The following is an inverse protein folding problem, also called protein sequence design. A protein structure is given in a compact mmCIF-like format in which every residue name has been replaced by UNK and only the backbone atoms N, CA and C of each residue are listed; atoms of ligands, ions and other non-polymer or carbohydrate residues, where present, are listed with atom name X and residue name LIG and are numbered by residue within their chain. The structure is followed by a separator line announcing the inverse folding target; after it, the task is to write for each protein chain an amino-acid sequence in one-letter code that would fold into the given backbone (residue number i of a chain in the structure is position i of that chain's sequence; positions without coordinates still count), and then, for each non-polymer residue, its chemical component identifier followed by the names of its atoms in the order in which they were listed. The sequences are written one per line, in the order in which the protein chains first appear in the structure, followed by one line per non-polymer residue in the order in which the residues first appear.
data_IF_719194356661
#
_entry.id   IF_719194356661
#
_cell.length_a   1.000
_cell.length_b   1.000
_cell.length_c   1.000
_cell.angle_alpha   90.00
_cell.angle_beta   90.00
_cell.angle_gamma   90.00
#
_symmetry.space_group_name_H-M   'P 1'
#
loop_
_entity.id
_entity.type
_entity.pdbx_description
1 polymer ?
#
# COMPACT_ATOMS: atom_id res chain seq x y z
N UNK A 1 -46.45 -25.88 6.97
CA UNK A 1 -46.68 -24.11 6.85
C UNK A 1 -46.66 -23.62 8.47
N UNK A 2 -45.68 -23.52 8.71
CA UNK A 2 -45.05 -22.61 9.98
C UNK A 2 -45.66 -21.41 10.06
N UNK A 3 -46.90 -21.00 10.59
CA UNK A 3 -46.95 -19.74 10.50
C UNK A 3 -46.64 -19.05 11.95
N UNK A 4 -45.67 -18.60 12.24
CA UNK A 4 -44.89 -17.60 13.61
C UNK A 4 -46.34 -16.35 13.79
N UNK A 5 -46.70 -16.59 15.15
CA UNK A 5 -47.85 -15.45 15.43
C UNK A 5 -46.85 -14.67 15.53
N UNK A 6 -47.19 -12.89 15.13
CA UNK A 6 -47.54 -11.66 15.55
C UNK A 6 -46.20 -11.51 16.76
N UNK A 7 -46.54 -11.81 17.68
CA UNK A 7 -45.97 -11.87 19.01
C UNK A 7 -44.06 -11.78 18.70
N UNK A 8 -44.23 -13.18 18.00
CA UNK A 8 -43.02 -13.85 17.87
C UNK A 8 -41.99 -12.94 17.11
N UNK A 9 -43.05 -12.39 15.82
CA UNK A 9 -42.11 -11.88 15.02
C UNK A 9 -41.66 -9.90 15.82
N UNK A 10 -42.41 -9.59 16.35
CA UNK A 10 -41.82 -8.51 17.14
C UNK A 10 -40.74 -8.39 18.09
N UNK A 11 -40.55 -10.14 19.01
CA UNK A 11 -39.16 -10.09 20.07
C UNK A 11 -38.46 -10.75 19.08
N UNK A 12 -38.20 -10.98 18.20
CA UNK A 12 -37.35 -11.80 17.03
C UNK A 12 -36.79 -10.00 16.65
N UNK A 13 -37.37 -9.43 16.21
CA UNK A 13 -37.19 -8.18 15.63
C UNK A 13 -36.68 -7.18 16.98
N UNK A 14 -36.71 -7.03 17.93
CA UNK A 14 -36.46 -6.64 19.24
C UNK A 14 -34.85 -7.14 19.65
N UNK A 15 -34.54 -8.15 19.69
CA UNK A 15 -33.58 -9.31 19.61
C UNK A 15 -32.60 -8.56 18.86
N UNK A 16 -32.78 -9.01 17.27
CA UNK A 16 -31.73 -8.31 15.94
C UNK A 16 -31.82 -7.18 16.37
N UNK A 17 -32.49 -6.16 16.72
CA UNK A 17 -32.30 -4.73 17.05
C UNK A 17 -31.01 -4.63 17.87
N UNK A 18 -31.59 -4.77 18.99
CA UNK A 18 -30.45 -5.01 20.20
C UNK A 18 -29.19 -5.66 19.57
N UNK A 19 -28.90 -6.54 19.32
CA UNK A 19 -27.78 -7.90 18.60
C UNK A 19 -26.83 -6.69 17.72
N UNK A 20 -28.19 -5.93 16.54
CA UNK A 20 -26.90 -5.47 15.60
C UNK A 20 -26.31 -4.14 16.61
N UNK A 21 -26.79 -3.26 17.55
CA UNK A 21 -26.42 -2.16 18.07
C UNK A 21 -25.55 -2.31 18.79
N UNK A 22 -25.44 -3.42 19.73
CA UNK A 22 -24.28 -3.98 20.19
C UNK A 22 -23.23 -3.99 19.86
N UNK A 23 -23.14 -5.07 18.48
CA UNK A 23 -21.94 -5.24 17.25
C UNK A 23 -20.99 -3.93 17.16
N UNK A 24 -22.41 -3.08 16.62
CA UNK A 24 -22.07 -1.59 15.83
C UNK A 24 -21.53 -0.98 17.20
N UNK A 25 -21.31 -1.28 18.00
CA UNK A 25 -21.15 -0.34 18.95
C UNK A 25 -19.86 -0.99 19.33
N UNK A 26 -19.39 -2.18 19.73
CA UNK A 26 -17.90 -3.00 20.03
C UNK A 26 -17.53 -2.64 18.77
N UNK A 27 -17.57 -2.63 17.79
CA UNK A 27 -16.67 -2.23 16.32
C UNK A 27 -16.43 -0.30 15.95
N UNK A 28 -17.10 -0.24 16.93
CA UNK A 28 -16.59 1.95 17.06
C UNK A 28 -16.04 1.91 17.94
N UNK A 29 -15.67 1.02 19.16
CA UNK A 29 -14.47 0.72 20.37
C UNK A 29 -13.04 0.20 20.14
N UNK A 30 -13.40 -0.58 19.25
CA UNK A 30 -12.38 -1.00 18.89
C UNK A 30 -11.70 -0.01 17.83
N UNK A 31 -12.32 0.46 16.54
CA UNK A 31 -11.80 1.59 15.56
C UNK A 31 -11.31 3.22 16.86
N UNK A 32 -11.87 3.66 17.95
CA UNK A 32 -11.63 4.67 18.69
C UNK A 32 -10.01 3.86 19.05
N UNK A 33 -10.03 2.72 20.08
CA UNK A 33 -8.56 1.92 20.79
C UNK A 33 -7.49 1.88 19.55
N UNK A 34 -7.80 1.46 18.45
CA UNK A 34 -7.11 1.91 17.37
C UNK A 34 -6.39 3.30 17.06
N UNK A 35 -6.96 4.12 17.01
CA UNK A 35 -6.83 5.58 16.78
C UNK A 35 -5.66 6.34 18.10
N UNK A 36 -5.97 6.08 18.85
CA UNK A 36 -5.43 5.76 20.30
C UNK A 36 -3.89 5.30 20.01
N UNK A 37 -3.60 3.97 19.28
CA UNK A 37 -2.15 3.55 19.26
C UNK A 37 -1.81 4.37 18.61
N UNK A 38 -2.30 4.98 17.55
CA UNK A 38 -1.37 5.67 16.20
C UNK A 38 -1.26 7.34 16.63
N UNK A 39 -1.21 7.66 17.72
CA UNK A 39 -1.54 9.26 18.17
C UNK A 39 -0.58 9.97 17.47
N UNK A 40 -0.72 10.89 16.25
CA UNK A 40 0.38 11.32 15.74
C UNK A 40 1.25 10.84 14.85
N UNK A 41 0.87 9.29 14.73
CA UNK A 41 2.56 8.59 14.21
C UNK A 41 1.26 7.74 12.66
N UNK A 42 2.37 7.31 11.94
CA UNK A 42 1.70 6.33 10.39
C UNK A 42 1.04 5.08 10.78
N UNK A 43 -0.08 4.90 9.94
CA UNK A 43 -0.49 3.67 10.91
C UNK A 43 -0.23 2.20 10.80
N UNK A 44 1.32 2.41 9.68
CA UNK A 44 2.03 1.10 9.41
C UNK A 44 3.05 0.80 10.24
N UNK A 45 3.65 1.66 11.39
CA UNK A 45 4.61 1.55 12.47
C UNK A 45 4.06 0.77 13.69
N UNK A 46 5.40 -0.27 13.10
CA UNK A 46 5.50 -1.91 14.29
C UNK A 46 5.31 -1.16 14.94
N UNK A 47 6.09 -0.09 16.07
CA UNK A 47 6.34 0.55 16.97
C UNK A 47 5.20 1.42 17.84
N UNK A 48 4.15 1.23 17.47
CA UNK A 48 3.22 2.31 17.37
C UNK A 48 2.91 2.65 19.32
N UNK A 49 2.95 1.42 19.93
CA UNK A 49 2.76 1.39 21.42
C UNK A 49 4.06 1.96 22.21
N UNK A 50 4.89 2.03 21.48
CA UNK A 50 6.25 2.11 22.42
C UNK A 50 7.20 3.32 21.51
N UNK A 51 6.63 3.80 20.51
CA UNK A 51 7.73 4.28 19.96
C UNK A 51 8.35 6.04 20.51
N UNK A 52 9.12 6.33 20.26
CA UNK A 52 9.62 7.80 20.80
C UNK A 52 9.21 8.39 20.55
N UNK A 53 8.51 8.90 19.29
CA UNK A 53 7.62 10.21 18.44
C UNK A 53 6.50 10.04 18.91
N UNK A 54 5.76 9.17 19.52
CA UNK A 54 4.52 9.13 19.90
C UNK A 54 4.22 10.53 20.62
N UNK A 55 3.41 11.46 19.93
CA UNK A 55 3.21 13.24 19.77
C UNK A 55 1.65 13.21 20.87
N UNK A 56 1.54 14.58 20.41
CA UNK A 56 -0.26 14.90 20.89
C UNK A 56 -1.06 14.80 19.33
N UNK A 57 -2.11 14.01 19.47
CA UNK A 57 -3.32 14.00 18.17
C UNK A 57 -3.13 15.03 17.33
N UNK A 58 -3.07 16.20 18.00
CA UNK A 58 -2.71 17.63 17.18
C UNK A 58 -1.52 17.99 16.21
N UNK A 59 -0.89 16.56 16.48
CA UNK A 59 0.68 17.05 15.39
C UNK A 59 1.45 15.91 15.51
N UNK A 60 0.69 15.31 14.10
CA UNK A 60 1.44 14.10 13.18
C UNK A 60 2.83 14.41 13.10
N UNK A 61 3.46 13.40 13.26
CA UNK A 61 5.14 13.02 12.89
C UNK A 61 5.03 12.79 11.53
N UNK A 62 5.68 13.64 10.71
CA UNK A 62 5.82 13.48 9.15
C UNK A 62 7.17 12.85 8.76
N UNK A 63 7.83 13.10 9.69
CA UNK A 63 9.54 12.45 9.84
C UNK A 63 9.32 11.78 11.12
N UNK A 64 9.70 10.22 11.16
CA UNK A 64 9.84 9.00 12.51
C UNK A 64 11.04 8.35 11.89
N UNK A 65 12.41 8.56 12.64
CA UNK A 65 13.15 7.69 12.26
C UNK A 65 13.75 6.12 12.60
N UNK A 66 12.46 6.25 13.75
CA UNK A 66 12.22 5.01 14.06
C UNK A 66 11.30 4.27 13.35
N UNK A 67 10.67 4.47 12.38
CA UNK A 67 9.34 4.18 11.49
C UNK A 67 10.27 2.62 10.76
N UNK A 68 9.25 1.77 10.62
CA UNK A 68 9.45 0.28 10.50
C UNK A 68 8.39 -0.30 10.15
N UNK A 69 8.23 -0.71 8.76
CA UNK A 69 6.70 -1.68 8.45
C UNK A 69 6.88 -2.82 8.42
N UNK A 70 8.05 -3.46 9.56
CA UNK A 70 8.20 -4.74 9.68
C UNK A 70 8.22 -5.87 8.24
N UNK A 71 8.88 -6.94 8.16
CA UNK A 71 8.71 -7.86 6.88
C UNK A 71 7.75 -8.33 6.79
N UNK A 72 6.88 -7.65 6.14
CA UNK A 72 5.20 -8.14 5.33
C UNK A 72 5.98 -8.61 3.75
N UNK A 73 5.99 -10.09 3.31
CA UNK A 73 6.61 -10.96 2.10
C UNK A 73 6.04 -9.91 1.70
N UNK A 74 6.37 -9.53 0.40
CA UNK A 74 5.91 -9.30 -1.14
C UNK A 74 4.98 -9.56 -1.28
N UNK A 75 3.65 -9.08 -1.46
CA UNK A 75 2.48 -9.74 -1.99
C UNK A 75 2.79 -10.27 -3.43
N UNK A 76 2.87 -11.24 -3.79
CA UNK A 76 3.12 -11.72 -5.00
C UNK A 76 2.12 -11.28 -6.25
N UNK A 77 2.25 -10.18 -6.84
CA UNK A 77 1.27 -9.05 -7.58
C UNK A 77 1.63 -9.76 -8.99
N UNK A 78 1.42 -11.01 -9.20
CA UNK A 78 1.15 -11.37 -10.82
C UNK A 78 1.08 -10.36 -11.64
N UNK A 79 2.25 -9.49 -12.40
CA UNK A 79 1.87 -8.74 -13.36
C UNK A 79 1.34 -9.46 -14.10
N UNK A 80 0.57 -9.04 -15.33
CA UNK A 80 -0.35 -9.20 -16.58
C UNK A 80 0.73 -9.61 -17.57
N UNK A 81 1.08 -10.39 -18.12
CA UNK A 81 1.72 -11.04 -18.74
C UNK A 81 1.40 -9.76 -20.16
N UNK A 82 2.97 -9.02 -20.17
CA UNK A 82 2.86 -8.37 -21.70
C UNK A 82 3.06 -9.11 -22.62
N UNK A 83 2.44 -9.71 -23.51
CA UNK A 83 2.60 -9.86 -24.79
C UNK A 83 4.12 -9.19 -25.35
N UNK A 84 4.75 -9.93 -25.25
CA UNK A 84 5.76 -9.86 -25.88
C UNK A 84 6.09 -9.63 -27.93
N UNK A 85 5.61 -8.43 -28.45
CA UNK A 85 5.98 -8.72 -29.82
C UNK A 85 7.29 -9.23 -30.20
N UNK A 86 7.57 -9.80 -30.09
CA UNK A 86 9.13 -10.02 -30.67
C UNK A 86 9.36 -10.25 -31.97
N UNK A 87 9.27 -8.98 -32.59
CA UNK A 87 10.13 -8.69 -34.11
C UNK A 87 11.10 -7.70 -34.10
N UNK A 88 11.91 -7.51 -33.00
CA UNK A 88 13.34 -6.64 -32.76
C UNK A 88 14.21 -7.13 -32.48
N UNK A 89 14.68 -8.16 -32.44
CA UNK A 89 16.01 -8.88 -30.76
C UNK A 89 17.02 -8.05 -31.12
N UNK A 90 17.72 -8.01 -32.36
CA UNK A 90 18.77 -8.01 -32.30
C UNK A 90 19.43 -6.37 -32.45
N UNK A 91 18.23 -4.84 -32.96
CA UNK A 91 18.88 -3.85 -32.16
C UNK A 91 18.42 -3.00 -31.11
N UNK A 92 17.68 -3.76 -30.44
CA UNK A 92 17.33 -2.94 -29.48
C UNK A 92 18.07 -3.15 -28.46
N UNK A 93 19.25 -4.56 -28.50
CA UNK A 93 19.93 -5.07 -27.31
C UNK A 93 20.89 -4.32 -27.08
N UNK A 94 20.98 -3.44 -28.30
CA UNK A 94 22.46 -2.40 -28.65
C UNK A 94 22.03 -0.68 -27.84
N UNK A 95 21.08 -0.72 -27.48
CA UNK A 95 20.38 0.36 -26.43
C UNK A 95 19.84 0.21 -25.21
N UNK A 96 20.15 -1.47 -25.28
CA UNK A 96 19.86 -1.34 -23.56
C UNK A 96 20.52 -0.63 -22.85
N UNK A 97 20.16 -0.06 -21.20
CA UNK A 97 21.05 0.70 -20.43
C UNK A 97 21.24 2.51 -21.00
N UNK A 98 20.62 2.96 -22.14
CA UNK A 98 21.06 3.77 -22.57
C UNK A 98 19.67 4.92 -22.02
N UNK A 99 19.84 6.14 -22.08
CA UNK A 99 18.56 7.18 -21.96
C UNK A 99 17.66 7.00 -23.04
N UNK A 100 16.75 7.33 -23.14
CA UNK A 100 15.48 7.53 -24.09
C UNK A 100 15.75 8.99 -24.89
N UNK A 101 16.57 9.60 -24.44
CA UNK A 101 16.73 11.56 -24.68
C UNK A 101 18.28 11.61 -25.30
N UNK A 102 18.85 10.17 -25.56
CA UNK A 102 20.33 10.77 -26.06
C UNK A 102 20.67 10.32 -27.29
N UNK A 103 20.64 11.67 -28.02
CA UNK A 103 20.77 11.63 -29.68
C UNK A 103 21.99 11.43 -30.27
N UNK A 104 23.19 10.92 -29.65
CA UNK A 104 24.48 10.04 -29.98
C UNK A 104 24.17 8.36 -29.55
N UNK A 105 22.96 7.77 -29.51
CA UNK A 105 23.08 6.45 -28.98
C UNK A 105 23.71 5.18 -29.41
N UNK A 106 24.64 5.55 -30.80
CA UNK A 106 25.02 4.63 -31.90
C UNK A 106 26.41 4.88 -31.08
N UNK A 107 26.94 6.14 -30.37
CA UNK A 107 28.20 6.29 -30.13
C UNK A 107 28.48 6.34 -28.32
N UNK A 108 27.30 6.97 -28.30
CA UNK A 108 27.03 6.92 -26.56
C UNK A 108 28.34 5.90 -25.61
N UNK A 109 29.15 6.19 -24.79
CA UNK A 109 30.34 5.11 -24.39
C UNK A 109 28.93 5.10 -23.02
N UNK A 110 28.14 5.53 -22.61
CA UNK A 110 27.57 5.46 -21.43
C UNK A 110 26.73 3.98 -21.37
N UNK A 111 26.55 2.85 -22.65
CA UNK A 111 26.22 1.83 -22.59
C UNK A 111 26.00 0.62 -21.15
N UNK A 112 25.00 1.44 -20.44
CA UNK A 112 25.28 0.24 -19.42
C UNK A 112 23.56 -0.77 -19.09
N UNK A 113 23.90 -1.78 -19.43
CA UNK A 113 22.55 -2.67 -19.71
C UNK A 113 22.05 -3.08 -18.49
N UNK A 114 22.14 -3.31 -17.67
CA UNK A 114 21.77 -3.68 -16.14
C UNK A 114 21.23 -2.55 -15.71
N UNK A 115 22.17 -1.44 -15.47
CA UNK A 115 21.39 -0.38 -14.13
C UNK A 115 20.98 0.89 -14.94
N UNK A 116 21.06 0.82 -16.63
CA UNK A 116 20.64 1.87 -16.91
C UNK A 116 21.45 3.08 -16.60
N UNK A 117 21.58 4.37 -17.98
CA UNK A 117 21.55 5.37 -17.73
C UNK A 117 20.93 6.35 -16.82
N UNK A 118 20.35 6.59 -15.77
CA UNK A 118 19.28 7.89 -15.20
C UNK A 118 20.12 9.17 -15.85
N UNK A 119 20.80 9.79 -15.64
CA UNK A 119 21.40 10.86 -16.53
C UNK A 119 22.90 10.78 -17.25
N UNK A 120 22.09 11.11 -18.56
CA UNK A 120 23.15 10.72 -19.36
C UNK A 120 23.81 12.92 -19.68
N UNK A 121 25.45 12.79 -19.61
CA UNK A 121 26.04 13.33 -19.45
C UNK A 121 26.62 14.36 -21.05
N UNK A 122 25.83 13.09 -21.99
CA UNK A 122 25.79 13.42 -23.50
C UNK A 122 25.07 13.84 -23.91
N UNK A 123 24.03 14.58 -22.97
CA UNK A 123 22.94 15.11 -23.87
C UNK A 123 23.26 16.48 -24.50
N UNK A 124 23.27 16.34 -26.22
CA UNK A 124 23.72 17.23 -27.26
C UNK A 124 22.92 17.74 -27.72
#
# INVERSE_FOLDING_TARGET
MTRFTAAQKATKRAKAKTQKTTRVKREAMVEESKREQFLGLCMTCIHANGCAFRRDVAQAVLECDEFDIGQTAPAKIEAPARAETSTKGIQESMFKGLCVNCDVRHECKLTKPEEGVWHCEEYI
#
